data_IF_188983243396
#
_entry.id   IF_188983243396
#
_cell.length_a   1.000
_cell.length_b   1.000
_cell.length_c   1.000
_cell.angle_alpha   90.00
_cell.angle_beta   90.00
_cell.angle_gamma   90.00
#
_symmetry.space_group_name_H-M   'P 1'
#
loop_
_entity.id
_entity.type
_entity.pdbx_description
1 polymer ?
#
# COMPACT_ATOMS: atom_id res chain seq x y z
N UNK A 1 2.22 20.93 -0.73
CA UNK A 1 2.25 19.88 -0.02
C UNK A 1 2.29 18.43 -0.57
N UNK A 2 3.39 18.07 -1.16
CA UNK A 2 3.41 16.75 -1.79
C UNK A 2 2.78 15.69 -1.28
N UNK A 3 2.14 15.15 -1.99
CA UNK A 3 1.49 13.72 -1.84
C UNK A 3 2.08 12.51 -1.80
N UNK A 4 1.81 11.65 -0.79
CA UNK A 4 2.54 10.00 -1.01
C UNK A 4 0.83 9.47 -1.61
N UNK A 5 1.55 8.53 -2.19
CA UNK A 5 1.03 7.34 -3.01
C UNK A 5 2.07 5.90 -3.05
N UNK A 6 0.93 5.12 -2.77
CA UNK A 6 1.56 3.74 -2.75
C UNK A 6 2.47 3.33 -4.26
N UNK A 7 3.75 2.77 -3.93
CA UNK A 7 4.83 2.46 -4.63
C UNK A 7 4.33 0.67 -5.13
N UNK A 8 3.92 0.16 -3.99
CA UNK A 8 3.02 -1.79 -3.71
C UNK A 8 2.22 -1.52 -2.74
N UNK A 9 1.48 -2.95 -3.08
CA UNK A 9 0.14 -3.15 -1.95
C UNK A 9 0.68 -3.99 -0.42
N UNK A 10 1.54 -2.70 -0.51
CA UNK A 10 1.42 -3.36 1.26
C UNK A 10 1.47 -2.12 2.26
N UNK A 11 0.90 -2.22 3.66
CA UNK A 11 1.13 -0.81 4.75
C UNK A 11 2.56 -0.31 4.74
N UNK A 12 3.64 -0.93 4.45
CA UNK A 12 4.70 -0.42 4.55
C UNK A 12 5.09 0.97 3.73
N UNK A 13 4.79 0.89 2.49
CA UNK A 13 4.83 2.25 1.56
C UNK A 13 4.19 3.00 1.93
N UNK A 14 3.60 3.24 3.04
CA UNK A 14 2.82 4.28 3.70
C UNK A 14 3.70 4.83 4.90
N UNK A 15 4.04 4.02 5.88
CA UNK A 15 4.42 3.95 6.97
C UNK A 15 5.85 4.17 6.98
N UNK A 16 6.86 3.48 6.17
CA UNK A 16 8.21 3.41 5.61
C UNK A 16 8.56 5.04 5.86
N UNK A 17 8.09 5.90 5.35
CA UNK A 17 8.35 7.63 4.95
C UNK A 17 8.90 8.02 6.52
N UNK A 18 8.40 7.61 7.66
CA UNK A 18 8.49 7.76 8.79
C UNK A 18 9.40 7.42 9.53
N UNK A 19 10.20 6.28 8.96
CA UNK A 19 11.19 5.71 9.66
C UNK A 19 12.31 6.32 10.22
N UNK A 20 12.90 6.05 11.43
CA UNK A 20 13.88 7.03 12.19
C UNK A 20 15.11 6.96 11.32
N UNK A 21 15.35 5.86 10.48
CA UNK A 21 16.60 5.74 9.75
C UNK A 21 16.68 6.06 8.48
N UNK A 22 16.17 6.08 7.74
CA UNK A 22 16.00 7.09 6.27
C UNK A 22 14.89 6.92 6.06
N UNK A 23 13.99 7.31 6.43
CA UNK A 23 12.66 8.18 6.43
C UNK A 23 12.32 9.39 5.42
N UNK A 24 11.78 9.22 4.69
CA UNK A 24 11.37 10.48 3.58
C UNK A 24 11.20 11.86 4.56
N UNK A 25 10.35 12.00 5.10
CA UNK A 25 9.47 12.50 6.18
C UNK A 25 10.43 13.28 7.32
N UNK A 26 11.50 12.32 7.73
CA UNK A 26 12.52 12.81 8.60
C UNK A 26 13.01 14.08 8.07
N UNK A 27 13.68 14.84 6.78
CA UNK A 27 14.40 15.88 6.25
C UNK A 27 12.58 16.99 6.68
N UNK A 28 11.50 16.80 6.58
CA UNK A 28 10.71 17.21 6.61
C UNK A 28 10.14 17.61 8.00
N UNK A 29 10.69 17.14 8.48
CA UNK A 29 10.70 17.30 10.35
C UNK A 29 11.46 18.10 10.97
N UNK A 30 12.77 18.33 9.82
CA UNK A 30 14.14 18.90 10.41
C UNK A 30 14.56 18.00 10.96
N UNK A 31 14.53 16.13 10.86
CA UNK A 31 15.74 15.63 11.63
C UNK A 31 16.83 15.39 10.34
N UNK A 32 17.49 15.46 10.59
CA UNK A 32 18.92 14.57 10.27
C UNK A 32 19.49 13.25 10.89
N UNK A 33 18.92 12.13 10.66
CA UNK A 33 19.41 10.72 11.54
C UNK A 33 20.99 10.41 11.82
N UNK A 34 22.11 11.46 10.81
CA UNK A 34 23.59 11.23 11.52
C UNK A 34 23.87 12.22 12.48
N UNK A 35 22.85 12.96 12.95
CA UNK A 35 23.31 14.56 13.50
C UNK A 35 22.13 14.62 14.46
N UNK A 36 20.87 14.06 14.58
CA UNK A 36 19.87 14.39 15.39
C UNK A 36 19.63 12.99 16.15
N UNK A 37 20.51 12.29 16.39
CA UNK A 37 19.99 10.67 16.95
C UNK A 37 19.16 10.97 18.15
N UNK A 38 20.10 12.02 19.00
CA UNK A 38 19.04 12.16 20.52
C UNK A 38 17.90 12.62 20.22
N UNK A 39 17.67 13.63 19.64
CA UNK A 39 16.25 13.80 19.34
C UNK A 39 15.20 13.07 18.79
N UNK A 40 15.49 11.81 17.30
CA UNK A 40 15.08 11.15 17.33
C UNK A 40 14.54 10.02 18.58
N UNK A 41 15.99 9.64 19.32
CA UNK A 41 15.36 8.79 20.78
C UNK A 41 14.21 9.71 21.76
N UNK A 42 14.88 10.92 22.03
CA UNK A 42 13.59 11.70 22.64
C UNK A 42 12.30 11.42 22.20
N UNK A 43 11.94 11.83 21.09
CA UNK A 43 10.29 11.90 20.74
C UNK A 43 10.35 10.21 20.46
N UNK A 44 10.70 9.13 20.63
CA UNK A 44 10.53 7.80 20.53
C UNK A 44 10.43 7.38 19.09
N UNK A 45 10.54 7.71 18.11
CA UNK A 45 10.68 7.75 16.55
C UNK A 45 11.60 6.27 16.68
N UNK A 46 12.56 5.84 17.17
CA UNK A 46 13.31 4.81 16.89
C UNK A 46 12.11 3.43 17.39
N UNK A 47 11.60 3.62 18.50
CA UNK A 47 10.66 2.79 18.84
C UNK A 47 9.59 2.38 17.87
N UNK A 48 9.07 3.46 17.07
CA UNK A 48 8.37 3.41 16.19
C UNK A 48 9.22 2.74 14.85
N UNK A 49 10.56 2.79 14.34
CA UNK A 49 11.22 1.85 13.85
C UNK A 49 11.00 1.04 14.13
N UNK A 50 11.13 0.18 15.46
CA UNK A 50 11.57 -1.15 15.88
C UNK A 50 10.06 -1.51 15.59
N UNK A 51 8.69 -1.16 15.47
CA UNK A 51 7.86 -1.86 15.28
C UNK A 51 7.35 -2.25 13.81
N UNK A 52 8.00 -1.37 13.07
CA UNK A 52 8.08 -1.51 11.85
C UNK A 52 9.17 -2.46 11.48
N UNK A 53 9.69 -2.51 11.55
CA UNK A 53 10.72 -3.60 11.32
C UNK A 53 10.48 -5.37 11.95
N UNK A 54 9.63 -5.05 12.87
CA UNK A 54 8.85 -6.43 13.58
C UNK A 54 7.89 -6.96 12.08
N UNK A 55 7.60 -5.44 12.24
CA UNK A 55 6.15 -5.98 10.75
C UNK A 55 6.77 -6.24 9.65
N UNK A 56 7.92 -5.70 9.38
CA UNK A 56 8.54 -5.98 7.88
C UNK A 56 9.39 -7.59 8.08
N UNK A 57 9.10 -7.74 8.73
CA UNK A 57 10.05 -9.84 9.32
C UNK A 57 8.88 -10.02 9.24
N UNK A 58 7.59 -9.79 9.72
CA UNK A 58 6.86 -11.13 9.24
C UNK A 58 6.27 -11.20 7.93
N UNK A 59 6.07 -12.42 7.48
CA UNK A 59 6.76 -12.69 6.10
C UNK A 59 5.85 -14.04 5.98
N UNK A 60 5.13 -14.92 7.00
CA UNK A 60 4.18 -16.14 6.75
C UNK A 60 2.94 -15.76 7.81
N UNK A 61 2.39 -14.90 8.12
CA UNK A 61 1.39 -14.80 8.61
C UNK A 61 1.13 -13.06 8.18
N UNK A 62 0.53 -12.94 6.78
CA UNK A 62 -0.20 -12.35 6.38
C UNK A 62 -1.13 -10.85 7.74
N UNK A 63 -2.32 -11.54 8.26
CA UNK A 63 -2.93 -11.43 9.19
C UNK A 63 -1.92 -10.70 9.86
N UNK A 64 -0.91 -11.14 10.66
CA UNK A 64 -0.54 -10.56 11.90
C UNK A 64 0.75 -9.72 11.42
N UNK A 65 1.39 -9.82 10.55
CA UNK A 65 2.25 -8.76 9.17
C UNK A 65 1.06 -7.17 9.50
N UNK A 66 -0.16 -7.31 8.72
CA UNK A 66 -1.04 -6.43 9.01
C UNK A 66 -1.62 -5.62 10.46
N UNK A 67 -1.65 -6.70 11.65
CA UNK A 67 -1.32 -6.00 12.72
C UNK A 67 -0.36 -5.25 13.69
N UNK A 68 0.52 -5.64 13.12
CA UNK A 68 1.81 -5.34 13.61
C UNK A 68 2.00 -4.27 12.93
N UNK A 69 2.10 -3.47 11.29
CA UNK A 69 1.35 -2.11 10.88
C UNK A 69 0.63 -1.40 11.48
N UNK A 70 -0.70 -2.04 12.11
CA UNK A 70 -2.16 -1.14 12.53
C UNK A 70 -1.19 -0.65 13.84
N UNK A 71 -0.40 -1.37 15.02
CA UNK A 71 0.04 -1.25 15.88
C UNK A 71 1.40 -0.43 15.87
N UNK A 72 1.85 -0.04 14.57
CA UNK A 72 3.02 1.08 14.42
C UNK A 72 1.89 2.12 13.96
N UNK A 73 1.49 2.18 12.95
CA UNK A 73 0.29 3.45 12.76
C UNK A 73 -0.46 4.21 13.92
N UNK A 74 -1.16 3.17 14.79
CA UNK A 74 -1.50 3.85 16.02
C UNK A 74 -0.51 4.67 16.51
N UNK A 75 1.01 3.77 16.97
CA UNK A 75 1.68 4.68 17.95
C UNK A 75 2.03 5.95 17.16
N UNK A 76 2.26 5.96 15.57
CA UNK A 76 2.50 7.15 14.78
C UNK A 76 1.64 8.39 15.27
N UNK A 77 0.21 7.83 15.36
CA UNK A 77 -1.16 9.27 15.61
C UNK A 77 -0.56 9.58 17.13
N UNK A 78 -0.66 8.54 17.71
CA UNK A 78 -0.72 8.79 19.64
C UNK A 78 0.87 9.92 20.09
N UNK A 79 1.52 9.69 19.56
CA UNK A 79 2.83 10.14 19.19
C UNK A 79 2.66 12.55 18.48
N UNK A 80 1.46 12.31 18.01
CA UNK A 80 1.11 13.44 17.18
C UNK A 80 2.01 13.78 16.07
N UNK A 81 2.93 13.35 15.86
CA UNK A 81 4.04 13.55 14.52
C UNK A 81 2.90 13.56 13.59
N UNK A 82 2.08 12.60 13.45
CA UNK A 82 1.65 12.67 11.64
C UNK A 82 -0.30 13.04 12.67
N UNK A 83 -0.73 14.54 12.42
CA UNK A 83 -2.30 14.33 12.50
C UNK A 83 -3.20 14.01 11.31
N UNK A 84 -3.96 12.91 11.79
CA UNK A 84 -4.86 12.60 10.38
C UNK A 84 -6.49 13.70 10.17
N UNK A 85 -5.91 14.53 9.28
CA UNK A 85 -7.53 15.78 9.36
C UNK A 85 -8.63 15.06 8.36
N UNK A 86 -8.42 14.38 7.23
CA UNK A 86 -9.49 13.61 6.66
C UNK A 86 -9.41 11.99 6.44
N UNK A 87 -10.55 11.29 5.87
CA UNK A 87 -10.14 10.29 5.05
C UNK A 87 -10.95 10.56 3.65
N UNK A 88 -10.34 10.36 2.68
CA UNK A 88 -10.88 10.30 1.30
C UNK A 88 -11.43 9.31 1.29
N UNK A 89 -12.64 9.45 0.60
CA UNK A 89 -13.52 7.90 0.13
C UNK A 89 -13.00 8.17 -1.02
N UNK A 90 -13.62 6.98 -1.94
CA UNK A 90 -13.19 6.43 -3.02
C UNK A 90 -14.34 7.31 -3.63
N UNK A 91 -13.89 7.72 -4.79
CA UNK A 91 -14.47 9.14 -5.77
C UNK A 91 -15.33 7.96 -6.98
N UNK A 92 -16.51 8.68 -7.52
CA UNK A 92 -16.89 8.05 -8.62
C UNK A 92 -16.22 8.51 -9.81
N UNK A 93 -16.39 7.32 -10.67
CA UNK A 93 -15.70 7.62 -12.04
C UNK A 93 -16.41 7.48 -13.18
N UNK A 94 -16.40 8.23 -14.37
CA UNK A 94 -17.41 7.78 -15.44
C UNK A 94 -16.22 7.54 -16.41
N UNK A 95 -16.60 6.25 -17.41
CA UNK A 95 -15.36 5.71 -17.84
C UNK A 95 -15.75 4.95 -18.99
N UNK A 96 -15.69 4.93 -20.09
CA UNK A 96 -15.60 3.71 -21.20
C UNK A 96 -14.63 2.42 -21.24
N UNK A 97 -13.59 2.70 -20.04
CA UNK A 97 -12.55 1.47 -20.09
C UNK A 97 -13.17 0.11 -20.08
N UNK A 98 -13.21 -0.29 -20.78
CA UNK A 98 -13.86 -1.81 -20.23
C UNK A 98 -13.03 -2.31 -18.80
N UNK A 99 -13.59 -2.70 -17.80
CA UNK A 99 -13.35 -3.23 -16.29
C UNK A 99 -12.31 -3.88 -16.56
N UNK A 100 -11.11 -4.02 -15.91
CA UNK A 100 -9.90 -4.82 -15.69
C UNK A 100 -8.78 -5.45 -16.69
N UNK A 101 -9.47 -4.39 -17.71
CA UNK A 101 -8.30 -4.53 -19.13
C UNK A 101 -7.19 -3.40 -19.29
N UNK A 102 -6.97 -2.93 -17.88
CA UNK A 102 -5.76 -2.22 -17.56
C UNK A 102 -5.31 -2.69 -16.19
N UNK A 103 -4.04 -1.98 -15.37
CA UNK A 103 -3.36 -1.88 -14.19
C UNK A 103 -4.78 -1.91 -13.26
N UNK A 104 -4.72 -2.73 -12.14
CA UNK A 104 -5.39 -2.06 -11.31
C UNK A 104 -5.20 -2.76 -10.60
N UNK A 105 -5.63 -1.49 -8.99
CA UNK A 105 -4.82 -1.72 -7.78
C UNK A 105 -6.00 -1.21 -6.57
N UNK A 106 -6.21 -2.01 -5.50
CA UNK A 106 -7.18 -1.85 -4.70
C UNK A 106 -6.68 -0.49 -3.80
N UNK A 107 -5.43 -0.01 -3.82
CA UNK A 107 -4.59 0.89 -3.36
C UNK A 107 -4.22 2.13 -3.81
N UNK A 108 -4.25 1.69 -5.34
CA UNK A 108 -4.21 3.27 -6.07
C UNK A 108 -2.38 3.48 -6.51
N UNK A 109 -1.79 2.24 -6.61
CA UNK A 109 -0.29 2.05 -7.08
C UNK A 109 -0.05 3.23 -8.33
N UNK A 110 1.25 3.85 -8.05
CA UNK A 110 2.14 4.67 -8.71
C UNK A 110 2.35 4.07 -10.11
N UNK A 111 1.87 5.07 -11.14
CA UNK A 111 1.59 4.47 -12.36
C UNK A 111 0.71 3.57 -12.89
N UNK A 112 0.20 2.79 -12.01
CA UNK A 112 -0.84 1.92 -12.88
C UNK A 112 -1.55 2.80 -13.62
N UNK A 113 -2.02 4.48 -13.47
CA UNK A 113 -3.38 5.37 -14.39
C UNK A 113 -2.08 5.37 -16.05
N UNK A 114 -1.27 5.25 -15.67
CA UNK A 114 -0.62 5.67 -17.25
C UNK A 114 0.05 4.30 -18.03
N UNK A 115 -0.90 2.74 -17.79
CA UNK A 115 -0.33 2.09 -18.11
C UNK A 115 -2.10 1.36 -19.12
N UNK A 116 -1.22 1.79 -20.24
CA UNK A 116 -1.96 1.49 -21.50
C UNK A 116 -2.06 0.16 -22.10
N UNK A 117 -0.85 -0.92 -22.12
CA UNK A 117 -0.78 -2.03 -22.73
C UNK A 117 -2.27 -2.99 -22.83
N UNK A 118 -2.72 -3.46 -22.41
CA UNK A 118 -3.94 -4.06 -22.08
C UNK A 118 -5.26 -3.31 -22.25
N UNK A 119 -5.05 -2.03 -22.03
CA UNK A 119 -6.66 -1.31 -22.11
C UNK A 119 -7.22 -1.50 -23.30
N UNK A 120 -9.12 -1.71 -22.96
CA UNK A 120 -9.46 -2.01 -24.05
C UNK A 120 -10.95 -0.49 -23.90
N UNK A 121 -11.32 0.19 -24.86
CA UNK A 121 -12.61 0.63 -24.59
C UNK A 121 -13.43 0.31 -25.25
N UNK A 122 -14.84 0.08 -25.01
CA UNK A 122 -16.15 -0.02 -25.47
C UNK A 122 -17.04 0.95 -25.52
N UNK A 123 -17.94 1.27 -26.26
CA UNK A 123 -18.92 1.99 -27.06
C UNK A 123 -19.81 3.37 -25.84
N UNK A 124 -20.05 2.16 -25.18
CA UNK A 124 -20.86 2.70 -24.16
C UNK A 124 -20.18 3.16 -22.69
N UNK A 125 -20.68 3.66 -21.98
CA UNK A 125 -20.50 3.90 -20.72
C UNK A 125 -20.30 3.00 -20.00
N UNK A 126 -19.66 2.11 -18.85
CA UNK A 126 -19.42 1.05 -18.08
C UNK A 126 -20.64 1.46 -16.59
N UNK A 127 -21.58 0.41 -16.69
CA UNK A 127 -22.55 0.92 -15.29
C UNK A 127 -21.86 0.05 -14.58
N UNK A 128 -22.45 0.29 -13.29
CA UNK A 128 -22.03 -0.05 -11.56
C UNK A 128 -22.19 -1.56 -12.16
N UNK A 129 -23.41 -2.20 -12.83
CA UNK A 129 -23.54 -3.81 -12.24
C UNK A 129 -22.55 -3.88 -13.87
N UNK A 130 -22.40 -3.78 -14.59
CA UNK A 130 -21.09 -4.26 -15.40
C UNK A 130 -19.81 -4.22 -14.55
N UNK A 131 -19.39 -3.37 -13.64
CA UNK A 131 -18.38 -2.92 -13.42
C UNK A 131 -18.24 -4.37 -11.72
N UNK A 132 -19.34 -4.11 -11.18
CA UNK A 132 -19.33 -5.64 -10.50
C UNK A 132 -19.15 -7.05 -10.92
N UNK A 133 -20.03 -7.30 -11.76
CA UNK A 133 -19.79 -8.45 -12.54
C UNK A 133 -18.72 -8.67 -12.61
N UNK A 134 -17.71 -7.36 -13.44
CA UNK A 134 -16.37 -8.06 -14.15
C UNK A 134 -15.52 -8.17 -12.76
N UNK A 135 -15.56 -7.22 -11.62
CA UNK A 135 -15.34 -6.88 -10.57
C UNK A 135 -14.83 -8.77 -10.15
N UNK A 136 -16.09 -9.43 -9.46
CA UNK A 136 -15.96 -10.62 -8.89
C UNK A 136 -15.57 -11.67 -10.04
N UNK A 137 -15.42 -11.44 -11.33
CA UNK A 137 -15.02 -12.58 -12.43
C UNK A 137 -13.71 -12.63 -11.77
N UNK A 138 -13.34 -10.96 -11.87
CA UNK A 138 -11.68 -10.76 -11.36
C UNK A 138 -10.83 -11.42 -10.66
N UNK A 139 -12.09 -11.01 -9.42
CA UNK A 139 -11.17 -11.79 -8.06
C UNK A 139 -11.47 -13.51 -8.33
N UNK A 140 -12.55 -13.94 -8.56
CA UNK A 140 -11.90 -15.09 -9.28
C UNK A 140 -11.02 -15.62 -9.66
N UNK A 141 -10.77 -14.95 -11.21
CA UNK A 141 -9.42 -15.81 -11.86
C UNK A 141 -8.44 -15.13 -10.98
N UNK A 142 -7.68 -13.77 -9.93
CA UNK A 142 -7.10 -14.26 -9.83
C UNK A 142 -6.84 -14.86 -8.57
N UNK A 143 -7.80 -15.40 -7.66
CA UNK A 143 -7.69 -16.51 -6.60
C UNK A 143 -7.14 -17.86 -7.35
N UNK A 144 -7.43 -18.08 -8.20
CA UNK A 144 -7.36 -19.61 -9.29
C UNK A 144 -5.52 -19.04 -9.98
N UNK A 145 -5.55 -18.00 -9.99
CA UNK A 145 -4.01 -17.78 -10.37
C UNK A 145 -3.02 -17.45 -9.15
N UNK A 146 -3.27 -17.14 -8.17
CA UNK A 146 -2.21 -17.68 -7.18
C UNK A 146 -2.10 -18.88 -6.72
N UNK A 147 -3.63 -19.53 -6.75
CA UNK A 147 -3.07 -21.16 -6.70
C UNK A 147 -2.48 -21.76 -7.52
N UNK A 148 -2.63 -21.77 -8.81
CA UNK A 148 -1.56 -22.20 -9.60
C UNK A 148 -0.05 -21.72 -9.59
N UNK A 149 0.03 -20.50 -9.55
CA UNK A 149 1.38 -20.18 -9.34
C UNK A 149 2.64 -20.67 -7.60
N UNK A 150 1.02 -21.09 -6.72
CA UNK A 150 1.92 -22.04 -5.48
C UNK A 150 2.05 -23.10 -5.79
N UNK A 151 1.23 -24.08 -6.64
CA UNK A 151 1.39 -24.88 -7.12
C UNK A 151 3.00 -25.29 -8.37
N UNK A 152 3.03 -24.59 -8.87
CA UNK A 152 4.24 -24.26 -10.15
C UNK A 152 5.05 -24.15 -9.32
N UNK A 153 5.18 -23.70 -8.37
CA UNK A 153 6.37 -22.93 -7.49
C UNK A 153 6.94 -24.15 -6.94
N UNK A 154 5.93 -24.94 -5.76
CA UNK A 154 6.06 -25.82 -4.78
C UNK A 154 6.99 -27.44 -5.94
N UNK A 155 6.43 -27.12 -7.53
CA UNK A 155 6.82 -28.71 -8.26
C UNK A 155 8.95 -28.00 -8.40
N UNK A 156 8.81 -26.96 -8.40
CA UNK A 156 10.41 -25.78 -8.79
C UNK A 156 11.33 -26.52 -7.47
N UNK A 157 10.87 -26.60 -6.45
CA UNK A 157 11.63 -26.60 -4.86
C UNK A 157 11.78 -28.06 -4.70
N UNK A 158 11.90 -29.16 -5.31
CA UNK A 158 12.19 -30.33 -5.28
C UNK A 158 12.99 -31.13 -5.97
#
# INVERSE_FOLDING_TARGET
MDGWSADYQDPSTYLNPFNAEDGFYLKILGLDPSKDADKITSIGLDQYTQKLKAADAENTDVAKRYENYADAQAWLIDSSLLLPVNSNGGGASVTRVTPFTRAYSLVGIKGTGSNYKYMRLQNEVVTTAQFDEAKAKWEQERKNSVEKSQKDFEKHIK
#
